data_IF_986453252051
#
_entry.id   IF_986453252051
#
_cell.length_a   1.000
_cell.length_b   1.000
_cell.length_c   1.000
_cell.angle_alpha   90.00
_cell.angle_beta   90.00
_cell.angle_gamma   90.00
#
_symmetry.space_group_name_H-M   'P 1'
#
loop_
_entity.id
_entity.type
_entity.pdbx_description
1 polymer ?
#
# COMPACT_ATOMS: atom_id res chain seq x y z
N UNK A 1 2.22 10.88 17.80
CA UNK A 1 2.72 9.92 18.54
C UNK A 1 4.47 9.92 18.53
N UNK A 2 5.16 9.40 19.53
CA UNK A 2 7.08 9.39 19.45
C UNK A 2 7.65 8.24 18.55
N UNK A 3 7.80 7.40 17.67
CA UNK A 3 8.27 6.52 17.10
C UNK A 3 9.51 6.68 16.95
N UNK A 4 10.31 5.47 17.76
CA UNK A 4 11.77 5.55 17.72
C UNK A 4 12.31 5.35 15.73
N UNK A 5 13.37 5.94 15.99
CA UNK A 5 14.16 5.60 14.33
C UNK A 5 14.62 4.22 14.32
N UNK A 6 12.90 3.24 13.61
CA UNK A 6 13.58 2.14 13.19
C UNK A 6 12.23 1.90 12.10
N UNK A 7 12.57 0.89 11.32
CA UNK A 7 11.27 0.32 10.30
C UNK A 7 9.66 0.18 11.03
N UNK A 8 9.02 0.34 10.27
CA UNK A 8 7.06 0.29 10.36
C UNK A 8 6.93 -0.27 8.83
N UNK A 9 6.20 -1.66 9.36
CA UNK A 9 5.14 -1.89 8.39
C UNK A 9 3.91 -1.32 7.85
N UNK A 10 3.88 -0.43 6.87
CA UNK A 10 2.85 1.02 6.67
C UNK A 10 1.79 -0.08 5.70
N UNK A 11 0.14 -0.03 6.36
CA UNK A 11 -0.63 -0.50 5.43
C UNK A 11 -1.49 0.97 4.89
N UNK A 12 -2.00 1.69 3.79
CA UNK A 12 -2.48 3.24 4.29
C UNK A 12 -3.84 3.01 2.82
N UNK A 13 -4.73 3.47 3.21
CA UNK A 13 -5.96 3.28 2.14
C UNK A 13 -6.73 4.79 2.11
N UNK A 14 -6.84 5.17 0.81
CA UNK A 14 -8.21 7.02 1.06
C UNK A 14 -9.73 6.12 1.50
N UNK A 15 -10.26 7.27 1.89
CA UNK A 15 -11.59 6.99 2.75
C UNK A 15 -12.48 6.02 1.69
N UNK A 16 -12.13 5.31 1.09
CA UNK A 16 -13.46 4.59 0.05
C UNK A 16 -13.13 2.80 0.77
N UNK A 17 -12.14 3.08 1.12
CA UNK A 17 -11.57 2.03 2.01
C UNK A 17 -11.01 2.25 3.16
N UNK A 18 -11.35 3.01 4.03
CA UNK A 18 -11.48 3.20 5.81
C UNK A 18 -12.03 1.86 6.33
N UNK A 19 -11.51 1.79 7.28
CA UNK A 19 -11.91 0.75 8.28
C UNK A 19 -12.30 -1.09 7.30
N UNK A 20 -11.14 -1.25 6.43
CA UNK A 20 -11.26 -2.60 5.87
C UNK A 20 -10.23 -3.37 5.34
N UNK A 21 -8.92 -2.39 6.48
CA UNK A 21 -7.56 -2.81 6.25
C UNK A 21 -7.19 -3.66 7.75
N UNK A 22 -6.33 -4.45 7.73
CA UNK A 22 -5.67 -5.01 9.04
C UNK A 22 -4.38 -5.73 8.65
N UNK A 23 -3.35 -5.21 9.25
CA UNK A 23 -2.17 -5.97 9.25
C UNK A 23 -1.65 -7.19 9.76
N UNK A 24 -2.59 -7.62 10.56
CA UNK A 24 -2.91 -8.66 11.01
C UNK A 24 -3.18 -9.94 10.11
N UNK A 25 -3.91 -9.41 8.80
CA UNK A 25 -4.36 -10.21 8.13
C UNK A 25 -3.35 -10.10 6.70
N UNK A 26 -3.15 -11.33 5.93
CA UNK A 26 -2.42 -11.81 4.88
C UNK A 26 -2.37 -10.51 3.78
N UNK A 27 -1.82 -10.26 3.31
CA UNK A 27 -1.77 -8.76 2.27
C UNK A 27 -2.70 -9.09 1.31
N UNK A 28 -2.70 -10.15 0.98
CA UNK A 28 -3.69 -10.74 -0.42
C UNK A 28 -5.23 -10.42 0.07
N UNK A 29 -5.26 -11.03 2.01
CA UNK A 29 -6.62 -10.98 1.52
C UNK A 29 -7.16 -9.35 1.63
N UNK A 30 -6.45 -8.29 2.43
CA UNK A 30 -6.29 -6.81 2.84
C UNK A 30 -6.69 -6.43 1.37
N UNK A 31 -6.04 -6.57 0.19
CA UNK A 31 -5.81 -6.17 -1.09
C UNK A 31 -7.24 -6.85 -1.61
N UNK A 32 -7.57 -7.56 -1.51
CA UNK A 32 -9.15 -8.40 -2.37
C UNK A 32 -10.34 -7.42 -1.27
N UNK A 33 -9.81 -7.22 -0.15
CA UNK A 33 -10.63 -6.57 0.74
C UNK A 33 -10.96 -5.16 0.23
N UNK A 34 -9.98 -4.12 0.24
CA UNK A 34 -10.03 -2.88 -0.24
C UNK A 34 -10.64 -2.73 -1.98
N UNK A 35 -10.25 -3.75 -2.70
CA UNK A 35 -10.63 -4.06 -3.82
C UNK A 35 -12.24 -4.12 -4.12
N UNK A 36 -12.75 -5.24 -3.40
CA UNK A 36 -14.44 -4.80 -3.01
C UNK A 36 -15.15 -3.56 -2.60
N UNK A 37 -14.13 -2.79 -1.51
CA UNK A 37 -14.92 -1.80 -0.67
C UNK A 37 -14.86 -0.34 -1.67
N UNK A 38 -13.74 -0.40 -2.68
CA UNK A 38 -13.78 0.38 -4.06
C UNK A 38 -14.30 -0.34 -4.74
N UNK A 39 -15.07 -1.33 -5.05
CA UNK A 39 -15.88 -1.78 -6.41
C UNK A 39 -14.43 -2.00 -7.45
N UNK A 40 -13.78 -2.40 -7.27
CA UNK A 40 -12.62 -2.69 -8.16
C UNK A 40 -12.01 -4.16 -8.45
N UNK A 41 -12.05 -4.62 -9.29
CA UNK A 41 -10.97 -6.06 -9.63
C UNK A 41 -9.52 -5.96 -9.18
N UNK A 42 -8.75 -6.98 -8.79
CA UNK A 42 -7.93 -6.72 -8.30
C UNK A 42 -6.38 -6.28 -9.25
N UNK A 43 -7.06 -6.99 -10.71
CA UNK A 43 -6.03 -6.16 -12.01
C UNK A 43 -6.24 -4.60 -12.40
N UNK A 44 -6.98 -4.08 -11.76
CA UNK A 44 -7.63 -2.79 -11.72
C UNK A 44 -6.87 -1.74 -10.50
N UNK A 45 -6.90 -2.11 -9.74
CA UNK A 45 -6.26 -2.14 -7.85
C UNK A 45 -4.40 -1.30 -8.45
N UNK A 46 -4.09 -0.46 -8.12
CA UNK A 46 -3.14 0.12 -7.93
C UNK A 46 -2.68 0.09 -6.11
N UNK A 47 -1.53 -0.35 -6.40
CA UNK A 47 -0.67 -0.12 -4.92
C UNK A 47 0.67 0.34 -5.17
N UNK A 48 1.33 1.07 -4.76
CA UNK A 48 1.92 2.19 -4.21
C UNK A 48 3.19 1.51 -3.18
N UNK A 49 4.91 1.32 -3.55
CA UNK A 49 5.28 1.08 -2.76
C UNK A 49 6.72 1.43 -2.69
N UNK A 50 7.61 1.09 -2.16
CA UNK A 50 9.38 1.56 -2.17
C UNK A 50 10.00 0.37 -3.25
N UNK A 51 10.86 0.58 -4.22
CA UNK A 51 11.85 -0.34 -4.87
C UNK A 51 12.53 0.08 -4.07
N UNK A 52 13.06 -1.08 -2.93
CA UNK A 52 13.68 -1.73 -2.52
C UNK A 52 14.18 -2.93 -2.27
N UNK A 53 15.11 -3.82 -1.95
CA UNK A 53 15.33 -4.99 -2.03
C UNK A 53 14.27 -5.94 -0.95
N UNK A 54 14.21 -5.34 -0.26
CA UNK A 54 13.18 -6.44 1.20
C UNK A 54 11.74 -5.85 0.36
N UNK A 55 11.35 -5.57 -0.37
CA UNK A 55 9.94 -5.43 -0.96
C UNK A 55 9.93 -6.26 -2.54
N UNK A 56 11.17 -6.86 -2.77
CA UNK A 56 11.03 -7.42 -4.29
C UNK A 56 9.95 -8.68 -4.00
N UNK A 57 10.43 -9.63 -3.12
CA UNK A 57 9.25 -10.75 -2.80
C UNK A 57 7.48 -10.41 -3.02
N UNK A 58 6.90 -9.26 -2.00
CA UNK A 58 6.17 -8.56 -1.77
C UNK A 58 5.53 -7.96 -3.43
N UNK A 59 6.25 -7.64 -4.31
CA UNK A 59 6.01 -7.14 -5.76
C UNK A 59 5.67 -8.05 -6.39
N UNK A 60 5.85 -9.17 -6.55
CA UNK A 60 6.38 -10.44 -6.96
C UNK A 60 4.78 -11.10 -6.90
N UNK A 61 4.82 -10.96 -5.47
CA UNK A 61 3.38 -11.41 -4.66
C UNK A 61 2.00 -10.72 -5.52
N UNK A 62 2.23 -9.60 -5.24
CA UNK A 62 1.19 -8.55 -5.92
C UNK A 62 0.91 -8.53 -7.17
N UNK A 63 1.97 -8.44 -7.72
CA UNK A 63 2.05 -8.59 -9.77
C UNK A 63 1.66 -10.11 -10.08
N UNK A 64 1.73 -10.81 -9.33
CA UNK A 64 1.26 -12.66 -9.70
C UNK A 64 -0.22 -12.38 -9.26
N UNK A 65 -0.81 -11.85 -8.36
CA UNK A 65 -2.30 -11.32 -7.84
C UNK A 65 -3.18 -10.84 -9.37
N UNK A 66 -2.25 -10.09 -10.36
CA UNK A 66 -2.80 -9.20 -11.61
C UNK A 66 -2.04 -7.49 -10.66
N UNK A 67 -2.32 -7.39 -9.56
CA UNK A 67 -1.98 -5.89 -9.16
C UNK A 67 -0.68 -5.10 -10.08
N UNK A 68 -1.42 -3.69 -9.83
CA UNK A 68 -0.77 -3.30 -10.67
C UNK A 68 -0.02 -2.13 -9.12
N UNK A 69 1.55 -2.05 -9.75
CA UNK A 69 2.56 -2.44 -8.52
C UNK A 69 3.46 -0.73 -9.16
N UNK A 70 3.17 0.15 -8.43
CA UNK A 70 3.73 1.46 -8.48
C UNK A 70 4.97 1.14 -7.91
N UNK A 71 6.21 0.73 -7.64
CA UNK A 71 7.47 1.19 -6.81
C UNK A 71 8.11 2.28 -6.76
N UNK A 72 8.15 3.08 -6.33
CA UNK A 72 9.11 4.39 -6.04
C UNK A 72 10.05 3.90 -5.56
N UNK A 73 11.25 5.43 -5.99
CA UNK A 73 12.59 5.06 -5.17
C UNK A 73 12.65 5.77 -3.44
N UNK A 74 11.74 6.29 -3.55
CA UNK A 74 11.79 7.34 -1.78
C UNK A 74 10.57 7.63 -2.10
N UNK A 75 10.06 8.21 -0.53
CA UNK A 75 9.34 8.95 -0.44
C UNK A 75 7.32 8.57 0.08
N UNK A 76 7.95 7.34 0.64
CA UNK A 76 6.62 6.74 1.38
C UNK A 76 5.50 7.79 2.10
N UNK A 77 6.04 8.83 2.33
CA UNK A 77 4.92 10.01 3.22
C UNK A 77 4.35 10.66 1.98
N UNK A 78 4.78 10.89 0.67
CA UNK A 78 4.35 11.77 -0.19
C UNK A 78 3.51 10.51 -0.87
N UNK A 79 3.70 9.31 -1.31
CA UNK A 79 2.92 8.12 -1.46
C UNK A 79 1.93 7.92 -0.82
N UNK A 80 1.71 8.12 0.47
CA UNK A 80 0.49 8.13 1.16
C UNK A 80 -0.28 8.58 1.37
N UNK A 81 0.26 9.73 1.12
CA UNK A 81 -1.28 11.07 0.74
C UNK A 81 -1.75 10.72 -0.82
N UNK A 82 -1.06 10.10 -2.12
CA UNK A 82 -1.51 9.78 -3.21
C UNK A 82 -3.28 8.92 -2.76
N UNK A 83 -3.17 8.04 -1.76
CA UNK A 83 -3.95 7.25 -1.68
C UNK A 83 -5.80 7.79 -1.24
N UNK A 84 -5.35 9.28 -1.18
CA UNK A 84 -6.73 9.88 -0.59
C UNK A 84 -6.66 11.05 -1.59
N UNK A 85 -5.90 10.89 -3.22
CA UNK A 85 -6.00 12.49 -4.20
C UNK A 85 -6.81 11.81 -5.13
N UNK A 86 -8.23 12.32 -5.35
CA UNK A 86 -9.02 12.00 -6.36
C UNK A 86 -8.54 11.90 -7.94
N UNK A 87 -7.38 12.65 -8.10
CA UNK A 87 -7.07 12.48 -9.40
C UNK A 87 -5.57 11.74 -9.31
N UNK A 88 -5.62 11.15 -8.77
CA UNK A 88 -3.80 9.85 -8.79
C UNK A 88 -5.02 8.55 -8.91
N UNK A 89 -4.12 7.43 -9.70
CA UNK A 89 -4.47 6.36 -9.83
C UNK A 89 -4.28 5.32 -8.93
N UNK A 90 -3.42 6.20 -7.38
CA UNK A 90 -2.95 4.86 -6.13
C UNK A 90 -4.07 4.98 -5.64
N UNK A 91 -4.49 3.78 -5.46
CA UNK A 91 -5.72 3.02 -4.07
C UNK A 91 -5.15 2.83 -2.80
N UNK A 92 -4.07 2.11 -2.63
CA UNK A 92 -3.27 1.65 -1.48
C UNK A 92 -1.76 1.71 -1.33
N UNK A 93 -1.13 1.87 -0.33
CA UNK A 93 0.47 1.96 0.04
C UNK A 93 0.69 0.62 1.11
N UNK A 94 1.35 -0.08 0.41
CA UNK A 94 2.02 -1.16 1.03
C UNK A 94 3.16 -0.98 1.10
N UNK A 95 4.01 -0.75 2.36
CA UNK A 95 5.83 -0.64 2.39
C UNK A 95 6.19 -0.78 3.94
N UNK A 96 7.54 -1.01 4.04
CA UNK A 96 8.60 -1.35 4.73
C UNK A 96 9.17 0.13 5.03
N UNK A 97 8.82 1.16 5.31
CA UNK A 97 9.52 2.84 5.84
C UNK A 97 9.88 2.66 7.31
N UNK A 98 10.24 3.97 7.06
CA UNK A 98 10.76 4.50 8.55
C UNK A 98 9.68 5.08 9.65
N UNK A 99 9.60 4.61 10.47
CA UNK A 99 8.49 5.09 11.88
C UNK A 99 8.10 6.23 11.99
N UNK A 100 9.46 6.84 11.89
CA UNK A 100 9.33 8.86 12.17
C UNK A 100 8.25 9.37 11.32
N UNK A 101 8.27 8.45 9.65
CA UNK A 101 7.90 9.42 8.77
C UNK A 101 6.49 8.66 8.76
N UNK A 102 5.56 8.08 9.58
CA UNK A 102 4.30 8.05 9.89
C UNK A 102 3.44 8.64 10.46
#
# INVERSE_FOLDING_TARGET
MKAPDMYMEKLVVGPGAKGVIDLNKPLTENLKNIAAALGKTLDTLVVTTLAKPRHDAVIAEMQAMGVRVFAVPDGDVAASILTCMPDSEVDVMYCIGGAPEA
#
